data_IF_875229299240
#
_entry.id   IF_875229299240
#
_cell.length_a   1.000
_cell.length_b   1.000
_cell.length_c   1.000
_cell.angle_alpha   90.00
_cell.angle_beta   90.00
_cell.angle_gamma   90.00
#
_symmetry.space_group_name_H-M   'P 1'
#
loop_
_entity.id
_entity.type
_entity.pdbx_description
1 polymer ?
#
# COMPACT_ATOMS: atom_id res chain seq x y z
N UNK A 1 -3.69 9.32 -15.04
CA UNK A 1 -2.94 9.76 -14.52
C UNK A 1 -3.01 10.89 -13.79
N UNK A 2 -3.30 11.57 -13.27
CA UNK A 2 -4.16 13.04 -12.71
C UNK A 2 -2.98 13.92 -13.48
N UNK A 3 -3.59 15.02 -14.29
CA UNK A 3 -3.55 16.41 -14.45
C UNK A 3 -1.76 16.82 -14.02
N UNK A 4 -0.89 17.62 -14.88
CA UNK A 4 -0.35 18.43 -13.99
C UNK A 4 -0.76 19.58 -13.13
N UNK A 5 -1.52 20.02 -13.46
CA UNK A 5 -1.85 21.13 -12.92
C UNK A 5 -2.64 20.68 -11.41
N UNK A 6 -3.10 19.19 -11.01
CA UNK A 6 -3.44 18.46 -9.89
C UNK A 6 -2.42 18.18 -9.29
N UNK A 7 -0.98 18.20 -9.62
CA UNK A 7 0.25 17.61 -8.91
C UNK A 7 1.50 18.26 -9.74
N UNK A 8 1.92 19.58 -8.65
CA UNK A 8 3.03 19.90 -9.03
C UNK A 8 4.17 19.37 -9.06
N UNK A 9 5.23 19.28 -10.05
CA UNK A 9 6.66 18.60 -10.13
C UNK A 9 7.41 18.66 -8.91
N UNK A 10 7.48 17.81 -8.12
CA UNK A 10 8.06 17.01 -7.22
C UNK A 10 8.17 15.79 -6.63
N UNK A 11 8.55 15.48 -5.58
CA UNK A 11 8.96 13.97 -5.07
C UNK A 11 7.52 13.12 -4.54
N UNK A 12 6.28 14.02 -4.57
CA UNK A 12 4.78 13.71 -4.54
C UNK A 12 4.48 12.98 -5.90
N UNK A 13 4.96 14.17 -7.09
CA UNK A 13 4.60 13.56 -8.31
C UNK A 13 5.43 12.05 -8.85
N UNK A 14 6.76 12.06 -8.48
CA UNK A 14 7.35 10.99 -8.52
C UNK A 14 6.77 9.77 -7.94
N UNK A 15 6.47 9.93 -6.48
CA UNK A 15 6.04 8.70 -5.83
C UNK A 15 4.82 8.18 -6.47
N UNK A 16 4.07 9.18 -6.88
CA UNK A 16 2.30 8.73 -7.81
C UNK A 16 2.07 8.16 -9.03
N UNK A 17 3.31 8.51 -10.00
CA UNK A 17 4.10 8.23 -11.07
C UNK A 17 4.62 7.30 -11.11
N UNK A 18 5.09 6.69 -10.24
CA UNK A 18 5.58 5.07 -9.81
C UNK A 18 4.44 4.13 -9.58
N UNK A 19 3.91 4.34 -8.70
CA UNK A 19 2.44 3.68 -8.27
C UNK A 19 1.57 3.62 -9.45
N UNK A 20 1.15 4.41 -10.27
CA UNK A 20 0.51 4.39 -11.56
C UNK A 20 1.19 4.06 -12.75
N UNK A 21 2.31 3.46 -12.36
CA UNK A 21 3.22 2.77 -13.73
C UNK A 21 2.67 0.94 -13.32
N UNK A 22 2.83 1.02 -12.26
CA UNK A 22 2.80 -0.17 -11.44
C UNK A 22 1.03 -0.51 -11.42
N UNK A 23 -0.12 0.38 -11.62
CA UNK A 23 -1.26 0.44 -11.74
C UNK A 23 -1.61 -0.06 -13.24
N UNK A 24 -0.91 0.36 -14.05
CA UNK A 24 -1.33 0.16 -15.50
C UNK A 24 -0.92 -1.50 -15.92
N UNK A 25 0.76 -1.32 -15.44
CA UNK A 25 0.92 -3.28 -15.63
C UNK A 25 0.36 -3.80 -15.03
N UNK A 26 -0.37 -3.88 -13.99
CA UNK A 26 -1.79 -4.67 -13.12
C UNK A 26 -3.39 -4.82 -13.98
N UNK A 27 -2.85 -4.02 -15.18
CA UNK A 27 -4.41 -3.87 -16.43
C UNK A 27 -5.25 -3.19 -16.01
N UNK A 28 -4.82 -2.08 -14.65
CA UNK A 28 -5.72 -0.75 -14.52
C UNK A 28 -6.88 -1.71 -13.62
N UNK A 29 -6.57 -2.46 -12.65
CA UNK A 29 -7.57 -3.05 -11.81
C UNK A 29 -8.59 -1.87 -11.19
N UNK A 30 -10.08 -2.07 -10.51
CA UNK A 30 -11.01 -1.55 -9.57
C UNK A 30 -10.23 -1.68 -8.70
N UNK A 31 -10.96 -0.75 -8.04
CA UNK A 31 -10.37 0.01 -6.67
C UNK A 31 -10.95 -1.29 -5.77
N UNK A 32 -12.38 -1.35 -6.12
CA UNK A 32 -12.80 -2.24 -5.22
C UNK A 32 -12.10 -3.93 -5.46
N UNK A 33 -11.29 -4.55 -6.36
CA UNK A 33 -10.75 -5.63 -7.17
C UNK A 33 -9.19 -5.98 -5.38
N UNK A 34 -8.61 -4.37 -6.21
CA UNK A 34 -7.60 -3.85 -4.94
C UNK A 34 -8.11 -4.11 -3.36
N UNK A 35 -8.84 -3.67 -3.10
CA UNK A 35 -9.50 -3.64 -1.62
C UNK A 35 -9.89 -4.70 -1.29
N UNK A 36 -10.42 -5.92 -2.28
CA UNK A 36 -10.93 -6.72 -2.09
C UNK A 36 -9.24 -8.12 -1.99
N UNK A 37 -8.94 -7.50 -2.65
CA UNK A 37 -7.60 -8.44 -2.81
C UNK A 37 -6.61 -8.57 -1.05
N UNK A 38 -6.57 -6.58 -0.78
CA UNK A 38 -5.93 -6.60 0.27
C UNK A 38 -6.43 -7.07 1.45
N UNK A 39 -7.80 -7.14 1.26
CA UNK A 39 -8.44 -7.61 2.70
C UNK A 39 -8.62 -9.30 2.39
N UNK A 40 -8.39 -9.67 1.61
CA UNK A 40 -8.77 -11.37 1.98
C UNK A 40 -7.00 -12.23 1.76
N UNK A 41 -5.72 -11.07 2.14
CA UNK A 41 -4.58 -11.48 2.21
C UNK A 41 -4.32 -10.80 4.35
N UNK A 42 -4.74 -11.84 4.53
CA UNK A 42 -4.74 -11.46 5.92
C UNK A 42 -2.95 -11.37 6.62
N UNK A 43 -2.20 -11.65 5.92
CA UNK A 43 -0.62 -12.04 6.38
C UNK A 43 -0.40 -10.57 6.15
N UNK A 44 -0.59 -9.66 5.41
CA UNK A 44 -0.31 -8.10 5.03
C UNK A 44 -0.29 -7.67 6.39
N UNK A 45 0.69 -6.24 6.53
CA UNK A 45 1.29 -5.76 7.37
C UNK A 45 0.21 -4.89 7.87
N UNK A 46 -0.32 -4.15 6.33
CA UNK A 46 -1.43 -3.05 6.16
C UNK A 46 -2.79 -3.43 5.83
N UNK A 47 -3.28 -2.12 5.58
CA UNK A 47 -4.93 -2.48 4.74
C UNK A 47 -4.80 -1.15 4.16
N UNK A 48 -5.87 -0.98 3.34
CA UNK A 48 -6.27 0.25 2.87
C UNK A 48 -7.74 -0.06 2.14
N UNK A 49 -8.57 1.06 2.33
CA UNK A 49 -10.15 0.84 1.95
C UNK A 49 -9.98 1.17 0.41
N UNK A 50 -11.44 1.42 -0.31
CA UNK A 50 -11.14 1.99 -1.44
C UNK A 50 -10.85 3.34 -1.70
N UNK A 51 -11.44 4.38 -0.61
CA UNK A 51 -10.78 6.21 -0.16
C UNK A 51 -9.43 5.97 -0.62
N UNK A 52 -9.09 5.13 0.42
CA UNK A 52 -7.41 5.35 0.61
C UNK A 52 -7.12 5.28 -0.70
N UNK A 53 -7.05 4.29 -1.44
CA UNK A 53 -6.27 3.49 -2.95
C UNK A 53 -6.47 4.77 -3.96
N UNK A 54 -8.34 5.66 -3.87
CA UNK A 54 -8.47 6.29 -4.81
C UNK A 54 -7.23 8.14 -4.55
N UNK A 55 -7.44 7.99 -3.32
CA UNK A 55 -6.76 9.05 -2.64
C UNK A 55 -5.05 9.29 -2.97
N UNK A 56 -4.69 8.26 -2.45
CA UNK A 56 -2.90 7.63 -3.08
C UNK A 56 -2.83 8.05 -4.45
N UNK A 57 -3.75 6.94 -5.10
CA UNK A 57 -3.55 7.38 -6.81
C UNK A 57 -3.44 8.40 -7.27
N UNK A 58 -4.85 9.26 -6.74
CA UNK A 58 -4.42 10.82 -7.27
C UNK A 58 -3.72 11.96 -6.81
N UNK A 59 -2.73 11.21 -6.08
CA UNK A 59 -1.88 12.11 -4.93
C UNK A 59 -2.28 12.51 -4.04
N UNK A 60 -3.47 12.67 -3.78
CA UNK A 60 -4.26 13.75 -2.60
C UNK A 60 -4.06 13.52 -0.86
N UNK A 61 -3.92 11.84 -1.06
CA UNK A 61 -2.90 12.21 0.41
C UNK A 61 -1.52 11.15 0.19
N UNK A 62 -0.99 10.87 1.01
CA UNK A 62 0.61 10.23 0.91
C UNK A 62 0.30 9.02 2.26
N UNK A 63 -0.08 7.81 2.57
CA UNK A 63 0.51 7.02 3.53
C UNK A 63 1.48 7.66 4.47
N UNK A 64 1.52 7.59 5.95
CA UNK A 64 2.65 8.05 6.83
C UNK A 64 3.22 6.17 7.14
N UNK A 65 2.48 5.50 7.17
CA UNK A 65 2.76 3.78 7.21
C UNK A 65 3.23 3.19 5.53
N UNK A 66 4.63 2.69 5.82
CA UNK A 66 4.74 1.65 4.67
C UNK A 66 3.99 0.91 4.33
N UNK A 67 3.65 0.14 5.29
CA UNK A 67 3.00 -1.22 5.60
C UNK A 67 1.44 -0.93 4.27
N UNK A 68 0.86 0.57 4.50
CA UNK A 68 -0.31 0.55 3.72
C UNK A 68 0.28 0.81 2.06
N UNK A 69 0.92 1.47 2.02
CA UNK A 69 2.10 1.27 0.61
C UNK A 69 2.52 0.21 -0.07
N UNK A 70 3.38 -0.85 0.97
CA UNK A 70 3.80 -1.96 0.68
C UNK A 70 1.78 -2.94 0.39
N UNK A 71 1.29 -2.81 1.48
CA UNK A 71 0.10 -3.76 0.90
C UNK A 71 -0.78 -3.41 -0.37
N UNK A 72 -0.33 -2.25 -1.01
CA UNK A 72 -1.29 -1.67 -2.30
C UNK A 72 0.31 -1.98 -3.72
N UNK A 73 1.05 -1.91 -3.01
CA UNK A 73 2.53 -2.98 -4.25
C UNK A 73 2.08 -3.87 -4.39
N UNK A 74 1.74 -4.65 -3.03
CA UNK A 74 1.79 -6.63 -3.61
C UNK A 74 0.12 -6.56 -4.39
N UNK A 75 -0.90 -6.39 -4.13
CA UNK A 75 -1.94 -5.89 -4.62
C UNK A 75 -1.89 -5.86 -6.27
N UNK A 76 -1.05 -4.58 -6.91
CA UNK A 76 -0.32 -4.84 -7.57
C UNK A 76 0.64 -5.71 -8.68
N UNK A 77 1.54 -6.20 -7.94
CA UNK A 77 1.95 -6.82 -8.24
C UNK A 77 1.19 -8.11 -8.45
N UNK A 78 0.56 -8.74 -7.74
CA UNK A 78 0.26 -10.01 -7.69
C UNK A 78 -1.04 -10.10 -9.00
N UNK A 79 -1.94 -8.59 -9.33
CA UNK A 79 -2.62 -8.19 -10.11
C UNK A 79 -1.42 -8.44 -11.72
N UNK A 80 -0.32 -8.15 -11.48
CA UNK A 80 0.19 -8.23 -12.92
C UNK A 80 0.90 -9.45 -12.78
N UNK A 81 0.38 -10.43 -12.38
CA UNK A 81 1.47 -11.60 -12.16
C UNK A 81 2.89 -11.85 -11.70
N UNK A 82 3.16 -10.57 -11.28
CA UNK A 82 4.60 -10.26 -10.82
C UNK A 82 5.17 -10.16 -9.27
N UNK A 83 6.14 -10.18 -9.24
CA UNK A 83 6.47 -10.13 -7.59
C UNK A 83 7.18 -8.82 -7.05
N UNK A 84 7.17 -8.25 -6.16
CA UNK A 84 7.08 -6.68 -5.94
C UNK A 84 8.65 -7.35 -5.45
N UNK A 85 9.72 -7.99 -5.34
CA UNK A 85 10.90 -7.58 -5.00
C UNK A 85 11.79 -8.21 -6.45
N UNK A 86 10.67 -8.33 -7.58
CA UNK A 86 11.80 -8.01 -9.02
C UNK A 86 12.49 -7.24 -9.20
N UNK A 87 13.24 -7.23 -10.49
CA UNK A 87 14.40 -5.72 -10.50
C UNK A 87 13.27 -5.04 -11.37
N UNK A 88 13.41 -3.63 -11.27
CA UNK A 88 12.99 -2.75 -11.94
C UNK A 88 13.26 -2.36 -12.99
N UNK A 89 14.61 -2.44 -13.07
CA UNK A 89 15.16 -2.11 -14.73
C UNK A 89 15.99 -3.69 -14.84
N UNK A 90 15.77 -4.37 -15.47
CA UNK A 90 16.16 -5.71 -15.56
C UNK A 90 17.09 -5.60 -16.56
N UNK A 91 16.79 -4.70 -17.82
CA UNK A 91 17.91 -3.70 -18.54
C UNK A 91 19.18 -3.69 -18.32
N UNK A 92 19.05 -2.54 -16.81
CA UNK A 92 20.37 -2.31 -16.31
C UNK A 92 20.74 -3.19 -15.48
N UNK A 93 21.60 -3.81 -15.79
CA UNK A 93 22.52 -5.20 -15.14
C UNK A 93 23.74 -4.99 -13.80
N UNK A 94 23.44 -3.66 -13.49
CA UNK A 94 24.16 -2.43 -12.00
C UNK A 94 22.88 -2.03 -11.38
N UNK A 95 21.58 -2.37 -11.66
CA UNK A 95 20.67 -1.49 -10.68
C UNK A 95 20.21 -2.80 -9.92
N UNK A 96 20.55 -3.50 -8.49
CA UNK A 96 19.18 -4.39 -7.60
C UNK A 96 18.53 -3.54 -7.10
N UNK A 97 17.81 -2.78 -8.04
CA UNK A 97 16.55 -1.93 -7.15
C UNK A 97 15.65 -2.49 -7.58
N UNK A 98 14.93 -3.55 -6.78
CA UNK A 98 13.52 -4.02 -6.67
C UNK A 98 12.00 -3.04 -6.98
N UNK A 99 11.41 -3.13 -7.45
CA UNK A 99 10.13 -2.55 -7.34
C UNK A 99 9.59 -2.10 -5.93
N UNK A 100 9.77 -2.45 -5.12
CA UNK A 100 9.00 -2.56 -3.58
C UNK A 100 10.63 -1.12 -3.28
N UNK A 101 12.01 -1.70 -3.34
CA UNK A 101 12.95 -0.49 -3.13
C UNK A 101 12.94 0.55 -3.64
N UNK A 102 12.24 1.01 -5.08
CA UNK A 102 12.43 2.14 -5.83
C UNK A 102 10.93 2.68 -5.10
N UNK A 103 10.05 2.30 -4.93
CA UNK A 103 9.22 2.47 -4.56
C UNK A 103 8.87 3.18 -2.96
N UNK A 104 9.88 2.40 -1.63
CA UNK A 104 9.91 3.12 -0.54
C UNK A 104 11.16 4.19 -1.10
N UNK A 105 11.82 4.19 -1.69
CA UNK A 105 12.93 5.22 -1.91
C UNK A 105 12.02 6.43 -2.16
N UNK A 106 11.04 6.25 -3.07
CA UNK A 106 10.12 7.70 -3.55
C UNK A 106 9.55 8.20 -2.43
N UNK A 107 8.96 6.95 -1.24
CA UNK A 107 7.98 7.16 -0.27
C UNK A 107 8.78 7.94 0.26
N UNK A 108 9.74 7.86 0.69
CA UNK A 108 11.03 8.67 1.83
C UNK A 108 10.86 9.46 1.28
N UNK A 109 11.55 10.15 0.58
CA UNK A 109 11.65 11.71 -0.42
C UNK A 109 10.24 12.44 -0.21
N UNK A 110 9.25 11.75 -0.15
CA UNK A 110 8.00 12.53 0.13
C UNK A 110 7.91 13.25 1.25
N UNK A 111 8.45 12.25 2.44
CA UNK A 111 8.24 12.32 3.46
C UNK A 111 9.34 13.66 4.29
N UNK A 112 10.06 12.82 3.49
CA UNK A 112 11.34 14.28 3.59
C UNK A 112 11.41 15.63 3.16
N UNK A 113 11.03 15.81 1.92
CA UNK A 113 10.58 17.05 1.75
C UNK A 113 9.44 17.79 2.38
N UNK A 114 8.61 17.00 3.23
CA UNK A 114 7.67 17.39 3.99
C UNK A 114 8.20 17.48 5.53
N UNK A 115 9.04 18.93 5.84
CA UNK A 115 8.88 19.28 7.47
C UNK A 115 7.82 19.42 7.88
N UNK A 116 6.78 19.78 7.28
CA UNK A 116 5.26 20.06 7.58
C UNK A 116 3.80 19.31 7.61
N UNK A 117 2.72 19.94 7.45
CA UNK A 117 1.39 19.16 7.38
C UNK A 117 1.31 18.74 6.40
N UNK A 118 1.57 17.31 5.85
CA UNK A 118 0.71 16.23 5.05
C UNK A 118 -0.08 16.01 5.31
N UNK A 119 -1.37 16.61 4.69
CA UNK A 119 -2.67 15.67 4.68
C UNK A 119 -2.83 14.44 4.84
N UNK A 120 -2.51 13.50 5.80
CA UNK A 120 -2.06 12.71 6.19
C UNK A 120 -3.68 11.54 6.22
N UNK A 121 -4.19 10.73 6.16
CA UNK A 121 -4.81 9.47 6.54
C UNK A 121 -4.88 9.26 8.27
N UNK A 122 -5.53 9.59 8.75
CA UNK A 122 -5.51 9.05 10.35
C UNK A 122 -5.45 7.49 9.94
N UNK A 123 -4.83 6.98 10.99
CA UNK A 123 -4.53 5.77 11.14
C UNK A 123 -5.86 5.00 11.65
N UNK A 124 -5.61 3.93 10.53
CA UNK A 124 -7.74 2.81 10.61
C UNK A 124 -7.55 2.70 11.23
N UNK A 125 -8.60 2.74 12.75
CA UNK A 125 -8.51 2.09 14.20
C UNK A 125 -8.12 0.51 13.93
N UNK A 126 -7.45 0.15 15.06
CA UNK A 126 -6.67 -1.66 14.98
C UNK A 126 -8.20 -1.94 14.62
N UNK A 127 -8.05 -3.20 13.97
CA UNK A 127 -9.02 -4.15 13.87
C UNK A 127 -9.16 -4.59 15.41
N UNK A 128 -10.95 -4.78 16.10
CA UNK A 128 -10.91 -5.23 17.19
C UNK A 128 -10.15 -7.02 17.85
N UNK A 129 -9.30 -6.54 19.02
CA UNK A 129 -8.82 -7.98 19.34
C UNK A 129 -10.12 -9.34 19.43
N UNK A 130 -9.18 -10.12 18.80
CA UNK A 130 -9.96 -11.48 18.50
C UNK A 130 -10.93 -11.72 19.19
N UNK A 131 -12.05 -12.01 19.72
CA UNK A 131 -12.82 -12.51 20.48
C UNK A 131 -12.07 -13.46 21.42
N UNK A 132 -11.56 -13.01 22.64
CA UNK A 132 -10.86 -14.38 23.34
C UNK A 132 -11.51 -15.66 23.82
N UNK A 133 -10.89 -16.89 23.37
CA UNK A 133 -11.41 -18.03 23.63
C UNK A 133 -12.58 -17.89 24.59
N UNK A 134 -14.01 -18.36 24.21
CA UNK A 134 -14.66 -18.66 25.26
C UNK A 134 -14.27 -19.44 25.81
N UNK A 135 -13.57 -19.93 27.58
CA UNK A 135 -12.61 -20.87 27.81
C UNK A 135 -14.21 -21.66 28.13
N UNK A 136 -14.38 -22.81 27.80
CA UNK A 136 -15.27 -23.97 28.56
C UNK A 136 -14.91 -24.14 29.83
N UNK A 137 -15.84 -23.70 30.63
CA UNK A 137 -16.13 -24.21 32.01
C UNK A 137 -17.01 -25.64 32.40
N UNK A 138 -16.08 -26.39 31.34
CA UNK A 138 -17.64 -27.78 31.77
C UNK A 138 -16.98 -28.33 33.21
N UNK A 139 -17.35 -28.28 34.15
CA UNK A 139 -18.99 -29.22 34.94
C UNK A 139 -17.24 -30.20 35.85
N UNK A 140 -16.92 -29.87 36.71
CA UNK A 140 -16.34 -30.77 37.78
C UNK A 140 -17.01 -31.16 38.91
N UNK A 141 -17.99 -32.87 39.17
CA UNK A 141 -18.65 -33.31 39.34
C UNK A 141 -18.23 -33.65 40.85
N UNK A 142 -19.28 -33.64 41.67
CA UNK A 142 -19.19 -33.45 43.05
C UNK A 142 -19.19 -35.31 43.51
N UNK A 143 -18.16 -35.42 44.42
CA UNK A 143 -17.91 -37.08 45.11
C UNK A 143 -19.02 -36.95 46.25
#
# INVERSE_FOLDING_TARGET
MPSKDGLPEGPRRAFVEELFTHYREAGRPTLRQIESWIRDNEDLPGTASTETIRRVLTGAVVPRTWATVDAILQAFCALADRSPDEDRWPEDNWSEVTLRGELKKRWNAVLDDYEGDVPTLPPKPSPPPAPAPRGNFDEEPPF
#
